data_IF_619176869746
#
_entry.id   IF_619176869746
#
_cell.length_a   1.000
_cell.length_b   1.000
_cell.length_c   1.000
_cell.angle_alpha   90.00
_cell.angle_beta   90.00
_cell.angle_gamma   90.00
#
_symmetry.space_group_name_H-M   'P 1'
#
loop_
_entity.id
_entity.type
_entity.pdbx_description
1 polymer ?
#
# COMPACT_ATOMS: atom_id res chain seq x y z
N UNK A 1 -4.16 -2.79 4.58
CA UNK A 1 -4.41 -1.59 5.66
C UNK A 1 -5.74 -0.60 5.53
N UNK A 2 -6.34 -0.90 6.50
CA UNK A 2 -7.05 0.42 6.22
C UNK A 2 -6.47 1.38 7.51
N UNK A 3 -7.20 2.86 7.28
CA UNK A 3 -6.81 4.16 8.20
C UNK A 3 -7.74 5.55 8.52
N UNK A 4 -7.94 5.72 9.64
CA UNK A 4 -8.31 6.82 10.48
C UNK A 4 -7.42 7.36 10.96
N UNK A 5 -8.22 8.96 10.95
CA UNK A 5 -7.40 9.91 12.12
C UNK A 5 -7.92 10.20 13.19
N UNK A 6 -8.04 10.55 14.24
CA UNK A 6 -8.13 11.05 15.58
C UNK A 6 -7.60 12.31 15.40
N UNK A 7 -7.84 13.60 15.77
CA UNK A 7 -6.77 14.95 16.09
C UNK A 7 -6.43 14.78 17.48
N UNK A 8 -5.01 14.02 17.78
CA UNK A 8 -4.08 14.79 18.92
C UNK A 8 -2.96 15.76 18.31
N UNK A 9 -2.64 16.52 19.01
CA UNK A 9 -1.62 17.14 19.00
C UNK A 9 -0.43 16.37 18.89
N UNK A 10 0.76 16.84 18.44
CA UNK A 10 1.96 15.88 18.13
C UNK A 10 2.74 16.37 19.23
N UNK A 11 3.00 15.39 19.95
CA UNK A 11 4.74 15.22 20.86
C UNK A 11 5.88 15.45 20.20
N UNK A 12 6.69 16.52 20.36
CA UNK A 12 7.67 16.59 19.44
C UNK A 12 8.67 16.17 20.50
N UNK A 13 9.50 14.84 19.79
CA UNK A 13 10.39 14.28 20.34
C UNK A 13 11.60 14.92 19.81
N UNK A 14 12.60 15.71 20.44
CA UNK A 14 13.94 16.59 19.67
C UNK A 14 14.95 15.36 19.89
N UNK A 15 15.08 14.68 18.37
CA UNK A 15 16.44 13.91 17.90
C UNK A 15 17.15 15.14 17.68
N UNK A 16 18.83 15.69 18.05
CA UNK A 16 19.95 16.18 17.55
C UNK A 16 20.26 15.40 16.93
N UNK A 17 20.60 15.98 15.66
CA UNK A 17 22.02 15.34 14.71
C UNK A 17 22.61 15.96 13.79
N UNK A 18 23.78 16.11 14.23
CA UNK A 18 24.96 17.08 14.39
C UNK A 18 24.92 17.37 12.43
N UNK A 19 25.32 18.59 12.16
CA UNK A 19 25.32 19.18 10.41
C UNK A 19 26.49 18.31 10.14
N UNK A 20 26.61 18.37 8.62
CA UNK A 20 27.05 18.51 7.23
C UNK A 20 26.61 19.69 6.69
N UNK A 21 27.86 20.17 5.61
CA UNK A 21 27.47 21.06 5.08
C UNK A 21 26.72 21.15 3.59
N UNK A 22 25.08 21.19 3.43
CA UNK A 22 24.90 21.19 2.32
C UNK A 22 25.21 21.78 0.98
N UNK A 23 25.71 21.15 0.00
CA UNK A 23 25.68 22.04 -1.27
C UNK A 23 23.98 22.47 -2.06
N UNK A 24 24.40 23.60 -1.64
CA UNK A 24 22.48 24.22 -1.86
C UNK A 24 22.65 24.17 -3.77
N UNK A 25 21.81 23.48 -4.12
CA UNK A 25 21.31 23.59 -5.44
C UNK A 25 20.40 24.78 -5.54
N UNK A 26 20.58 25.47 -6.42
CA UNK A 26 19.95 26.66 -6.60
C UNK A 26 18.65 26.46 -6.82
N UNK A 27 17.49 26.34 -6.37
CA UNK A 27 16.11 26.26 -6.97
C UNK A 27 16.03 27.61 -7.61
N UNK A 28 15.40 27.30 -8.79
CA UNK A 28 14.54 28.62 -9.86
C UNK A 28 13.62 29.01 -8.94
N UNK A 29 13.79 31.04 -8.98
CA UNK A 29 12.55 31.22 -8.56
C UNK A 29 11.13 31.06 -9.02
N UNK A 30 10.54 30.28 -7.62
CA UNK A 30 8.84 29.86 -8.02
C UNK A 30 8.27 31.39 -8.45
N UNK A 31 7.11 31.07 -9.44
CA UNK A 31 6.64 32.51 -9.82
C UNK A 31 6.08 33.24 -8.95
N UNK A 32 6.26 34.11 -7.87
CA UNK A 32 5.44 35.03 -6.75
C UNK A 32 3.97 35.87 -7.53
N UNK A 33 3.24 34.57 -7.46
CA UNK A 33 2.02 35.01 -7.98
C UNK A 33 0.47 34.01 -7.82
N UNK A 34 0.85 32.80 -7.96
CA UNK A 34 0.34 31.75 -7.78
C UNK A 34 -0.48 32.01 -6.08
N UNK A 35 -0.82 32.42 -4.90
CA UNK A 35 -1.51 32.40 -4.15
C UNK A 35 -1.76 30.16 -3.97
N UNK A 36 -0.88 29.75 -3.84
CA UNK A 36 -0.78 28.34 -3.41
C UNK A 36 -1.91 27.39 -2.62
N UNK A 37 -2.98 27.15 -3.15
CA UNK A 37 -4.36 26.93 -2.14
C UNK A 37 -4.07 25.25 -2.24
N UNK A 38 -3.82 24.13 -1.02
CA UNK A 38 -4.65 22.92 -1.10
C UNK A 38 -5.96 22.97 -1.28
N UNK A 39 -6.55 24.27 -1.14
CA UNK A 39 -8.21 23.26 -1.23
C UNK A 39 -8.50 23.63 -2.93
N UNK A 40 -7.68 24.26 -3.80
CA UNK A 40 -8.04 24.83 -4.80
C UNK A 40 -7.16 23.39 -5.80
N UNK A 41 -6.31 22.50 -5.35
CA UNK A 41 -5.63 21.47 -5.56
C UNK A 41 -6.81 20.35 -5.48
N UNK A 42 -7.54 20.30 -4.42
CA UNK A 42 -8.11 19.17 -4.36
C UNK A 42 -9.32 19.19 -4.76
N UNK A 43 -9.95 21.06 -5.10
CA UNK A 43 -11.54 21.20 -6.00
C UNK A 43 -10.78 20.28 -7.65
N UNK A 44 -9.73 20.88 -7.73
CA UNK A 44 -9.18 20.36 -9.42
C UNK A 44 -8.92 19.43 -9.51
N UNK A 45 -8.57 18.65 -8.57
CA UNK A 45 -8.75 17.09 -8.63
C UNK A 45 -10.25 16.52 -8.87
N UNK A 46 -11.13 16.71 -8.05
CA UNK A 46 -12.26 16.28 -8.11
C UNK A 46 -13.27 16.81 -9.49
N UNK A 47 -12.79 17.67 -10.07
CA UNK A 47 -13.12 18.08 -11.41
C UNK A 47 -12.21 16.79 -12.36
N UNK A 48 -11.32 16.59 -11.82
CA UNK A 48 -10.85 15.46 -13.19
C UNK A 48 -12.01 14.13 -13.19
N UNK A 49 -12.86 14.00 -12.59
CA UNK A 49 -13.89 13.12 -12.06
C UNK A 49 -13.92 12.24 -11.13
N UNK A 50 -12.93 12.62 -9.99
CA UNK A 50 -13.08 11.82 -8.62
C UNK A 50 -14.25 12.26 -8.03
N UNK A 51 -14.91 11.30 -7.26
CA UNK A 51 -15.85 11.72 -6.08
C UNK A 51 -16.08 12.68 -5.05
N UNK A 52 -14.64 12.35 -4.81
CA UNK A 52 -14.01 12.84 -2.85
C UNK A 52 -12.61 12.88 -3.23
N UNK A 53 -12.36 14.11 -2.57
CA UNK A 53 -10.89 14.30 -2.59
C UNK A 53 -10.73 14.57 -0.55
N UNK A 54 -10.01 14.48 -0.07
CA UNK A 54 -9.47 14.66 1.35
C UNK A 54 -7.88 15.33 1.30
N UNK A 55 -7.62 16.04 1.93
CA UNK A 55 -5.91 16.23 1.62
C UNK A 55 -5.80 17.00 3.10
N UNK A 56 -4.19 15.81 3.29
CA UNK A 56 -3.98 16.74 4.46
C UNK A 56 -2.20 17.26 4.26
N UNK A 57 -1.75 18.33 4.84
CA UNK A 57 -0.74 18.77 4.66
C UNK A 57 -0.68 19.09 6.00
N UNK A 58 0.89 18.85 6.79
CA UNK A 58 1.03 18.87 7.97
C UNK A 58 3.14 19.71 7.44
N UNK A 59 2.95 21.08 8.08
CA UNK A 59 4.54 21.43 8.05
C UNK A 59 4.91 22.29 9.00
N UNK A 60 6.26 22.41 9.12
CA UNK A 60 6.97 23.32 10.48
C UNK A 60 5.84 24.78 10.98
N UNK A 61 5.05 24.98 9.89
CA UNK A 61 4.32 25.82 9.83
C UNK A 61 2.91 25.96 10.58
N UNK A 62 2.44 24.35 10.42
CA UNK A 62 1.17 24.15 11.15
C UNK A 62 0.50 23.38 10.07
N UNK A 63 -0.75 22.87 10.13
CA UNK A 63 -1.64 22.04 9.26
C UNK A 63 -2.30 22.67 8.38
N UNK A 64 -2.50 22.20 7.30
CA UNK A 64 -3.65 22.64 6.14
C UNK A 64 -4.46 21.68 6.30
N UNK A 65 -6.24 21.53 5.86
CA UNK A 65 -6.71 20.18 5.45
C UNK A 65 -7.40 21.10 3.96
N UNK A 66 -7.66 20.22 2.79
CA UNK A 66 -8.98 20.11 2.46
C UNK A 66 -9.61 19.14 1.78
N UNK A 67 -10.94 19.29 1.53
CA UNK A 67 -11.75 18.66 1.03
C UNK A 67 -12.57 18.98 0.02
N UNK A 68 -12.88 18.15 -1.11
CA UNK A 68 -14.14 18.54 -2.17
C UNK A 68 -14.57 17.50 -2.57
N UNK A 69 -15.46 17.62 -3.30
CA UNK A 69 -16.77 16.16 -3.51
C UNK A 69 -17.12 15.53 -2.32
N UNK A 70 -17.63 14.45 -2.67
CA UNK A 70 -18.60 14.13 -1.80
C UNK A 70 -18.09 12.39 -1.52
N UNK A 71 -18.31 12.14 -0.11
CA UNK A 71 -17.90 10.82 0.26
C UNK A 71 -18.89 9.80 0.18
N UNK A 72 -19.98 9.86 -0.38
CA UNK A 72 -20.94 8.91 -0.67
C UNK A 72 -21.69 9.54 -1.91
N UNK A 73 -21.48 9.03 -3.36
CA UNK A 73 -22.72 8.84 -4.42
C UNK A 73 -24.28 9.10 -4.27
N UNK A 74 -24.46 8.06 -3.18
CA UNK A 74 -26.31 7.91 -3.00
C UNK A 74 -26.71 9.13 -1.98
N UNK A 75 -26.17 8.69 -0.74
CA UNK A 75 -26.39 9.84 0.37
C UNK A 75 -25.71 11.51 0.07
N UNK A 76 -25.40 11.47 -0.83
CA UNK A 76 -24.49 12.82 -0.91
C UNK A 76 -23.55 13.26 0.14
N UNK A 77 -23.32 12.35 1.49
CA UNK A 77 -22.39 12.88 2.43
C UNK A 77 -21.56 13.63 1.79
N UNK A 78 -20.85 14.94 2.68
CA UNK A 78 -19.54 15.10 2.36
C UNK A 78 -18.12 14.16 2.65
N UNK A 79 -16.90 14.33 1.98
CA UNK A 79 -16.08 13.32 2.62
C UNK A 79 -15.77 13.91 3.55
N UNK A 80 -15.82 12.47 4.15
CA UNK A 80 -15.25 11.89 6.02
C UNK A 80 -13.89 13.35 6.00
N UNK A 81 -14.27 13.56 7.30
CA UNK A 81 -12.50 14.55 7.58
C UNK A 81 -11.51 13.73 8.43
N UNK A 82 -12.50 12.55 8.97
CA UNK A 82 -11.54 11.65 9.60
C UNK A 82 -12.32 10.29 9.59
N UNK A 83 -12.35 10.14 7.96
CA UNK A 83 -13.28 8.63 7.62
C UNK A 83 -11.72 7.60 7.69
N UNK A 84 -12.09 6.61 7.82
CA UNK A 84 -11.39 5.15 7.40
C UNK A 84 -11.01 5.34 5.53
N UNK A 85 -10.23 5.24 5.45
CA UNK A 85 -9.88 4.54 3.94
C UNK A 85 -9.01 3.50 3.99
N UNK A 86 -8.98 2.39 2.22
CA UNK A 86 -7.96 1.44 2.51
C UNK A 86 -6.54 1.92 2.20
N UNK A 87 -6.26 1.96 2.33
CA UNK A 87 -4.32 2.20 2.55
C UNK A 87 -3.55 1.40 0.70
N UNK A 88 -4.02 0.89 0.47
CA UNK A 88 -3.81 0.56 -1.11
C UNK A 88 -2.55 -0.43 -1.02
N UNK A 89 -1.77 -0.08 -1.56
CA UNK A 89 -0.20 -0.55 -1.78
C UNK A 89 0.81 0.22 -0.93
N UNK A 90 0.42 1.32 -0.08
CA UNK A 90 1.12 2.06 0.82
C UNK A 90 0.98 0.99 2.10
N UNK A 91 0.63 0.23 2.34
CA UNK A 91 0.52 -1.26 2.84
C UNK A 91 2.36 -1.71 2.96
N UNK A 92 2.94 -1.45 1.95
CA UNK A 92 4.26 -2.05 1.31
C UNK A 92 5.14 -1.74 2.05
N UNK A 93 5.08 -0.18 2.56
CA UNK A 93 6.15 0.41 3.32
C UNK A 93 6.18 -0.13 4.74
N UNK A 94 5.09 -0.49 5.40
CA UNK A 94 4.89 -0.86 6.71
C UNK A 94 5.58 -2.51 6.26
N UNK A 95 5.64 -3.33 6.04
CA UNK A 95 5.78 -4.47 5.65
C UNK A 95 7.25 -4.64 5.15
N UNK A 96 7.70 -3.63 4.15
CA UNK A 96 8.98 -3.73 4.57
C UNK A 96 10.05 -3.05 5.22
N UNK A 97 9.26 -1.95 6.10
CA UNK A 97 9.98 -1.57 7.37
C UNK A 97 10.20 -2.58 8.24
N UNK A 98 9.03 -3.74 8.81
CA UNK A 98 9.25 -4.96 9.19
C UNK A 98 10.27 -5.81 9.29
N UNK A 99 10.70 -6.18 7.75
CA UNK A 99 11.47 -6.53 7.37
C UNK A 99 13.11 -5.93 7.34
N UNK A 100 13.12 -4.64 6.96
CA UNK A 100 14.39 -3.93 7.95
C UNK A 100 14.80 -4.02 8.78
N UNK A 101 13.61 -4.19 9.86
CA UNK A 101 13.63 -4.26 11.20
C UNK A 101 14.52 -5.60 11.60
N UNK A 102 13.66 -6.84 11.32
CA UNK A 102 14.17 -8.37 11.28
C UNK A 102 15.81 -7.99 10.48
N UNK A 103 16.16 -7.84 9.69
CA UNK A 103 17.44 -7.26 8.81
C UNK A 103 18.47 -6.59 9.98
N UNK A 104 18.40 -5.55 10.80
CA UNK A 104 18.75 -4.80 11.76
C UNK A 104 18.90 -5.89 12.88
N UNK A 105 17.58 -6.71 13.21
CA UNK A 105 17.80 -7.53 14.50
C UNK A 105 19.06 -8.63 14.14
N UNK A 106 19.55 -8.89 12.88
CA UNK A 106 20.12 -10.11 12.21
C UNK A 106 19.53 -11.22 11.73
N UNK A 107 18.50 -11.21 11.87
CA UNK A 107 17.60 -12.07 11.93
C UNK A 107 17.27 -13.04 10.51
N UNK A 108 17.45 -12.17 9.73
CA UNK A 108 17.63 -12.26 8.30
C UNK A 108 18.25 -11.35 7.53
N UNK A 109 19.22 -12.05 6.09
CA UNK A 109 20.01 -11.10 5.82
C UNK A 109 19.18 -10.37 3.72
N UNK A 110 19.24 -9.54 3.54
CA UNK A 110 18.58 -8.90 2.24
C UNK A 110 19.06 -9.72 0.92
N UNK A 111 20.13 -10.24 0.87
CA UNK A 111 21.09 -10.88 0.38
C UNK A 111 20.66 -12.65 0.22
N UNK A 112 19.58 -12.77 1.05
CA UNK A 112 19.50 -13.99 1.65
C UNK A 112 17.94 -14.87 0.27
N UNK A 113 18.53 -15.97 -0.41
CA UNK A 113 17.65 -16.07 -0.67
C UNK A 113 16.56 -16.78 -0.66
N UNK A 114 15.08 -16.74 -1.31
CA UNK A 114 13.51 -17.36 -1.37
C UNK A 114 13.25 -18.48 -0.82
N UNK A 115 14.31 -19.28 -1.10
CA UNK A 115 14.69 -21.06 -1.03
C UNK A 115 15.00 -21.07 0.23
N UNK A 116 16.24 -20.17 0.86
CA UNK A 116 16.37 -20.59 1.75
C UNK A 116 15.50 -20.03 3.22
N UNK A 117 14.60 -19.35 2.61
CA UNK A 117 13.44 -19.07 3.48
C UNK A 117 12.33 -19.57 3.46
N UNK A 118 11.34 -20.00 2.58
CA UNK A 118 10.66 -20.72 2.37
C UNK A 118 11.06 -21.40 0.87
N UNK A 119 11.23 -22.92 1.58
CA UNK A 119 11.84 -23.97 1.04
C UNK A 119 10.71 -24.59 -0.04
N UNK A 120 11.11 -24.12 -2.05
CA UNK A 120 9.51 -25.15 -2.49
C UNK A 120 8.89 -23.80 -2.61
N UNK A 121 8.80 -22.86 -2.45
CA UNK A 121 7.71 -22.17 -2.23
C UNK A 121 7.39 -21.02 -3.41
N UNK A 122 8.87 -20.91 -4.31
CA UNK A 122 8.59 -20.50 -5.30
C UNK A 122 10.19 -21.32 -6.55
N UNK A 123 8.94 -22.07 -7.28
CA UNK A 123 9.23 -23.01 -8.24
C UNK A 123 7.82 -23.09 -9.27
N UNK A 124 8.57 -23.62 -10.73
CA UNK A 124 8.01 -24.10 -11.26
C UNK A 124 7.70 -23.27 -12.76
N UNK A 125 7.37 -23.39 -13.84
CA UNK A 125 7.08 -22.44 -14.41
C UNK A 125 8.89 -21.64 -15.44
N UNK A 126 9.66 -21.91 -14.80
CA UNK A 126 10.93 -21.37 -14.97
C UNK A 126 11.40 -20.45 -14.00
N UNK A 127 10.50 -20.42 -12.63
CA UNK A 127 10.84 -19.87 -11.46
C UNK A 127 11.92 -20.29 -10.88
N UNK A 128 12.90 -19.59 -10.45
CA UNK A 128 13.79 -20.76 -9.07
C UNK A 128 13.84 -19.42 -7.81
N UNK A 129 13.47 -20.49 -6.82
CA UNK A 129 13.57 -19.72 -5.29
C UNK A 129 14.84 -19.44 -4.49
N UNK A 130 15.91 -19.87 -5.47
CA UNK A 130 17.84 -20.20 -5.08
C UNK A 130 18.27 -18.07 -5.74
N UNK A 131 17.51 -18.03 -7.00
CA UNK A 131 18.20 -16.90 -7.33
C UNK A 131 17.52 -14.97 -6.97
N UNK A 132 15.86 -15.49 -6.73
CA UNK A 132 15.38 -14.57 -6.16
C UNK A 132 16.02 -13.84 -4.60
N UNK A 133 16.20 -12.85 -4.13
CA UNK A 133 16.68 -12.54 -2.77
C UNK A 133 15.39 -11.42 -1.85
N UNK A 134 15.88 -11.66 -0.79
CA UNK A 134 14.71 -10.77 -0.28
C UNK A 134 15.00 -8.98 -0.36
N UNK A 135 16.26 -8.68 -0.83
CA UNK A 135 15.99 -7.62 -1.37
C UNK A 135 15.61 -7.55 -3.14
N UNK A 136 15.51 -8.49 -3.69
CA UNK A 136 15.16 -8.63 -4.89
C UNK A 136 13.35 -7.95 -5.06
N UNK A 137 12.65 -8.80 -3.74
CA UNK A 137 11.24 -8.51 -3.33
C UNK A 137 11.06 -7.55 -3.50
N UNK A 138 11.63 -6.87 -2.18
CA UNK A 138 11.54 -5.54 -1.53
C UNK A 138 11.34 -4.30 -2.71
N UNK A 139 12.39 -4.21 -3.75
CA UNK A 139 12.69 -3.25 -4.59
C UNK A 139 12.01 -3.89 -6.18
N UNK A 140 11.07 -5.34 -6.36
CA UNK A 140 10.44 -4.90 -7.58
C UNK A 140 11.27 -5.49 -9.06
N UNK A 141 12.56 -6.08 -8.25
CA UNK A 141 13.36 -6.71 -9.31
C UNK A 141 13.32 -8.59 -9.52
N UNK A 142 12.81 -8.73 -8.15
CA UNK A 142 12.49 -10.41 -8.84
C UNK A 142 11.81 -11.12 -9.77
N UNK A 143 11.24 -10.35 -11.16
CA UNK A 143 10.82 -10.74 -12.56
C UNK A 143 9.63 -11.77 -12.41
N UNK A 144 9.01 -11.40 -10.99
CA UNK A 144 8.11 -12.68 -10.38
C UNK A 144 6.59 -11.89 -11.28
N UNK A 145 5.67 -12.31 -11.90
CA UNK A 145 4.56 -12.36 -12.32
C UNK A 145 3.70 -11.77 -11.05
N UNK A 146 2.82 -10.62 -11.32
CA UNK A 146 1.74 -10.17 -10.72
C UNK A 146 0.75 -10.83 -10.56
N UNK A 147 0.31 -11.67 -9.83
CA UNK A 147 -0.77 -12.62 -9.95
C UNK A 147 -2.57 -11.35 -9.72
N UNK A 148 -2.42 -10.47 -10.24
CA UNK A 148 -3.44 -9.79 -9.73
C UNK A 148 -4.03 -9.96 -10.99
N UNK A 149 -3.13 -10.12 -12.15
CA UNK A 149 -3.70 -10.63 -13.73
C UNK A 149 -4.42 -12.16 -13.96
N UNK A 150 -4.07 -12.31 -12.69
CA UNK A 150 -4.88 -13.99 -12.56
C UNK A 150 -6.45 -14.04 -11.90
N UNK A 151 -6.10 -13.23 -10.94
CA UNK A 151 -7.31 -12.86 -9.86
C UNK A 151 -8.35 -12.02 -10.79
N UNK A 152 -7.85 -11.23 -11.16
CA UNK A 152 -8.46 -9.65 -12.08
C UNK A 152 -7.96 -9.81 -14.01
N UNK A 153 -8.02 -10.53 -14.56
CA UNK A 153 -7.79 -10.75 -15.49
C UNK A 153 -8.73 -10.08 -16.76
N UNK A 154 -10.01 -9.42 -16.19
CA UNK A 154 -10.58 -8.18 -16.73
C UNK A 154 -11.14 -7.45 -15.83
N UNK A 155 -10.59 -5.97 -16.18
CA UNK A 155 -11.31 -5.04 -14.95
C UNK A 155 -12.92 -4.89 -15.38
N UNK A 156 -13.74 -5.95 -15.12
CA UNK A 156 -15.50 -5.70 -15.60
C UNK A 156 -15.71 -5.35 -14.07
N UNK A 157 -16.87 -4.80 -14.24
CA UNK A 157 -18.03 -4.70 -13.40
C UNK A 157 -18.93 -6.11 -12.91
N UNK A 158 -18.85 -7.03 -13.61
CA UNK A 158 -18.80 -8.82 -13.84
C UNK A 158 -18.02 -9.00 -12.78
N UNK A 159 -16.85 -9.07 -12.86
CA UNK A 159 -15.71 -9.53 -12.96
C UNK A 159 -15.52 -9.18 -10.76
N UNK A 160 -15.63 -8.00 -11.41
CA UNK A 160 -15.93 -7.09 -9.69
C UNK A 160 -16.84 -8.30 -9.23
N UNK A 161 -17.94 -8.38 -9.11
CA UNK A 161 -19.07 -8.45 -8.17
C UNK A 161 -18.56 -10.27 -8.34
N UNK A 162 -18.43 -11.15 -9.29
CA UNK A 162 -18.16 -12.19 -9.37
C UNK A 162 -17.20 -12.67 -7.77
N UNK A 163 -16.17 -11.81 -7.88
CA UNK A 163 -14.27 -12.09 -6.96
C UNK A 163 -14.81 -11.14 -5.84
N UNK A 164 -15.60 -10.17 -5.50
CA UNK A 164 -15.58 -8.91 -4.45
C UNK A 164 -15.17 -10.10 -2.92
N UNK A 165 -16.10 -11.18 -2.97
CA UNK A 165 -16.43 -12.08 -1.59
C UNK A 165 -15.08 -13.30 -1.71
N UNK A 166 -14.26 -13.62 -2.38
CA UNK A 166 -13.67 -14.62 -2.33
C UNK A 166 -12.23 -14.32 -1.60
N UNK A 167 -11.68 -14.77 -1.04
CA UNK A 167 -10.71 -14.59 -0.05
C UNK A 167 -9.38 -15.83 -0.15
N UNK A 168 -8.16 -15.19 -0.95
CA UNK A 168 -6.98 -15.97 -0.99
C UNK A 168 -6.33 -16.05 -0.21
N UNK A 169 -5.40 -17.48 0.29
CA UNK A 169 -4.80 -18.05 0.84
C UNK A 169 -3.58 -17.27 0.66
N UNK A 170 -2.66 -16.39 0.62
CA UNK A 170 -0.81 -16.31 0.63
C UNK A 170 -0.49 -17.22 -0.30
N UNK A 171 -0.48 -18.77 -0.32
CA UNK A 171 -0.14 -19.91 -0.63
C UNK A 171 -0.29 -19.88 -2.26
N UNK A 172 -2.39 -19.33 -2.29
CA UNK A 172 -3.00 -19.40 -3.46
C UNK A 172 -2.26 -18.36 -4.79
N UNK A 173 -1.98 -17.17 -4.20
CA UNK A 173 -1.81 -15.94 -4.50
C UNK A 173 -0.39 -16.29 -4.89
N UNK A 174 0.37 -16.79 -4.26
CA UNK A 174 1.96 -17.22 -5.28
C UNK A 174 1.76 -18.14 -6.17
N UNK A 175 1.17 -19.51 -6.16
CA UNK A 175 1.13 -20.37 -7.03
C UNK A 175 0.32 -19.87 -8.64
N UNK A 176 -0.63 -19.03 -8.29
CA UNK A 176 -1.26 -18.13 -9.34
C UNK A 176 -0.02 -17.78 -10.20
N UNK A 177 1.15 -16.80 -9.22
CA UNK A 177 2.33 -16.12 -9.94
C UNK A 177 3.02 -17.50 -10.45
N UNK A 178 3.00 -18.44 -9.75
CA UNK A 178 4.35 -19.24 -10.54
C UNK A 178 3.43 -20.72 -11.57
N UNK A 179 2.16 -20.06 -11.90
CA UNK A 179 2.02 -20.57 -12.93
C UNK A 179 2.34 -20.03 -14.65
N UNK A 180 3.52 -18.68 -14.76
CA UNK A 180 3.73 -18.25 -15.51
C UNK A 180 5.57 -17.91 -15.24
N UNK A 181 5.85 -17.95 -16.65
CA UNK A 181 7.89 -17.47 -16.57
C UNK A 181 7.70 -16.18 -15.66
N UNK A 182 9.18 -16.10 -15.30
CA UNK A 182 9.62 -14.69 -14.77
C UNK A 182 9.70 -13.94 -15.87
N UNK A 183 9.26 -12.96 -15.78
CA UNK A 183 9.72 -11.81 -16.96
C UNK A 183 10.83 -11.71 -17.66
N UNK A 184 12.05 -11.35 -16.61
CA UNK A 184 12.97 -11.19 -16.43
C UNK A 184 13.90 -12.31 -15.09
N UNK A 185 15.25 -12.49 -15.38
CA UNK A 185 15.68 -12.70 -14.72
C UNK A 185 15.79 -12.06 -13.39
N UNK A 186 15.84 -12.25 -11.75
CA UNK A 186 16.27 -11.89 -10.81
C UNK A 186 17.05 -10.96 -10.64
N UNK A 187 17.03 -9.40 -10.51
CA UNK A 187 18.18 -7.79 -10.01
C UNK A 187 18.22 -7.67 -11.29
N UNK A 188 18.23 -8.90 -12.34
CA UNK A 188 18.51 -8.07 -14.01
C UNK A 188 17.73 -6.46 -14.46
N UNK A 189 16.08 -6.46 -14.13
CA UNK A 189 15.23 -5.13 -14.68
C UNK A 189 14.37 -5.20 -13.84
N UNK A 190 13.00 -4.15 -13.55
CA UNK A 190 12.01 -3.79 -12.47
C UNK A 190 10.63 -4.03 -13.16
N UNK A 191 9.48 -4.62 -12.78
CA UNK A 191 8.62 -4.69 -12.66
C UNK A 191 7.93 -4.87 -11.61
N UNK A 192 7.14 -4.23 -11.21
CA UNK A 192 5.89 -4.03 -10.26
C UNK A 192 5.00 -5.30 -10.08
N UNK A 193 5.02 -6.31 -8.57
CA UNK A 193 4.37 -7.20 -8.39
C UNK A 193 3.97 -7.89 -7.28
N UNK A 194 2.69 -7.80 -6.94
CA UNK A 194 2.28 -7.64 -5.93
C UNK A 194 2.55 -9.09 -5.21
N UNK A 195 2.62 -10.18 -5.83
CA UNK A 195 3.24 -11.28 -5.23
C UNK A 195 4.77 -11.17 -4.54
N UNK A 196 5.57 -10.04 -4.87
CA UNK A 196 6.60 -10.48 -3.95
C UNK A 196 6.79 -9.60 -2.71
N UNK A 197 5.59 -9.21 -2.01
CA UNK A 197 5.24 -8.56 -0.69
C UNK A 197 3.51 -9.44 0.18
N UNK A 198 3.64 -10.31 -0.71
CA UNK A 198 3.00 -11.40 -0.53
C UNK A 198 4.00 -12.56 0.38
N UNK A 199 5.02 -12.61 -0.59
CA UNK A 199 6.34 -13.76 -0.44
C UNK A 199 7.29 -12.78 1.19
N UNK A 200 7.23 -11.25 0.85
CA UNK A 200 7.93 -10.78 2.62
C UNK A 200 6.71 -11.28 3.06
N UNK A 201 5.50 -10.55 3.68
CA UNK A 201 4.79 -11.09 4.82
C UNK A 201 4.54 -13.20 5.02
N UNK A 202 5.14 -13.74 4.03
CA UNK A 202 4.94 -15.56 3.91
C UNK A 202 6.47 -15.62 5.17
N UNK A 203 7.55 -14.39 4.72
CA UNK A 203 8.96 -14.17 5.35
C UNK A 203 9.01 -14.26 6.81
N UNK A 204 8.05 -12.98 6.84
CA UNK A 204 8.11 -12.46 8.25
C UNK A 204 7.45 -13.47 9.24
N UNK A 205 6.44 -14.35 8.77
CA UNK A 205 5.78 -14.95 9.36
C UNK A 205 6.59 -16.19 9.85
N UNK A 206 7.12 -16.77 8.88
CA UNK A 206 8.10 -18.18 8.58
C UNK A 206 9.15 -17.88 9.93
N UNK A 207 9.31 -16.82 9.84
CA UNK A 207 11.30 -15.95 10.69
C UNK A 207 10.60 -15.66 11.98
N UNK A 208 9.01 -15.27 12.34
CA UNK A 208 9.12 -14.44 13.51
C UNK A 208 7.83 -15.56 14.76
N UNK A 209 6.98 -16.57 13.75
CA UNK A 209 5.84 -17.33 13.76
C UNK A 209 4.85 -16.62 14.40
N UNK A 210 4.60 -15.13 13.97
CA UNK A 210 3.75 -14.23 13.74
C UNK A 210 3.44 -13.69 12.53
N UNK A 211 1.92 -13.21 11.99
CA UNK A 211 1.65 -12.56 10.90
C UNK A 211 2.13 -11.68 10.60
N UNK A 212 2.50 -11.09 9.76
CA UNK A 212 3.00 -9.67 9.03
C UNK A 212 2.03 -8.57 9.87
N UNK A 213 1.04 -9.06 9.67
CA UNK A 213 -0.26 -7.94 10.40
C UNK A 213 0.10 -7.80 11.76
N UNK A 214 0.53 -8.95 12.88
CA UNK A 214 0.43 -8.75 13.99
C UNK A 214 2.06 -8.11 14.32
N UNK A 215 3.30 -8.49 13.48
CA UNK A 215 4.39 -7.58 13.33
C UNK A 215 4.25 -6.17 13.25
N UNK A 216 3.27 -5.59 11.94
CA UNK A 216 3.73 -4.45 11.80
C UNK A 216 2.09 -3.48 12.72
N UNK A 217 1.29 -4.21 14.14
CA UNK A 217 0.86 -3.78 14.67
C UNK A 217 1.81 -3.27 16.11
N UNK A 218 2.87 -4.33 16.23
CA UNK A 218 3.55 -4.47 17.37
C UNK A 218 4.32 -3.61 17.22
N UNK A 219 5.50 -3.33 16.55
CA UNK A 219 6.28 -2.88 15.97
C UNK A 219 6.14 -1.41 15.22
N UNK A 220 4.97 -1.10 14.60
CA UNK A 220 4.66 0.23 14.03
C UNK A 220 3.53 0.94 14.75
N UNK A 221 2.56 0.02 14.57
CA UNK A 221 1.38 0.98 14.84
C UNK A 221 1.12 1.34 16.40
N UNK A 222 1.63 0.28 17.14
CA UNK A 222 1.38 -0.12 18.58
C UNK A 222 2.53 1.15 19.09
N UNK A 223 3.68 1.52 18.90
CA UNK A 223 4.92 2.41 19.43
C UNK A 223 4.56 3.58 18.67
N UNK A 224 3.99 4.00 17.80
CA UNK A 224 3.69 5.12 17.10
C UNK A 224 2.60 5.49 17.60
N UNK A 225 1.40 5.13 18.55
CA UNK A 225 0.19 5.00 19.02
C UNK A 225 -0.76 5.45 17.90
N UNK A 226 -0.70 4.83 16.49
CA UNK A 226 -1.64 4.78 15.20
C UNK A 226 -3.12 4.32 15.51
N UNK A 227 -3.72 4.32 16.55
CA UNK A 227 -4.86 3.40 17.02
C UNK A 227 -6.12 3.29 16.11
N UNK A 228 -5.48 4.42 14.78
CA UNK A 228 -6.49 4.50 14.09
C UNK A 228 -6.46 3.36 12.48
N UNK A 229 -5.23 2.83 12.58
CA UNK A 229 -4.53 2.24 11.39
C UNK A 229 -5.02 0.68 11.80
N UNK A 230 -5.18 -0.06 10.99
CA UNK A 230 -5.46 -1.35 11.17
C UNK A 230 -5.34 -2.44 10.21
N UNK A 231 -4.94 -3.74 10.16
CA UNK A 231 -5.41 -4.32 9.39
C UNK A 231 -6.80 -5.24 9.35
N UNK A 232 -7.31 -5.76 8.67
CA UNK A 232 -8.61 -5.38 8.62
C UNK A 232 -8.63 -7.50 8.43
N UNK A 233 -7.40 -8.07 8.26
CA UNK A 233 -7.65 -9.42 7.98
C UNK A 233 -8.30 -10.07 7.03
N UNK A 234 -9.33 -11.07 7.46
CA UNK A 234 -10.25 -11.25 6.24
C UNK A 234 -11.57 -10.35 6.44
N UNK A 235 -11.59 -9.40 7.06
CA UNK A 235 -13.14 -8.89 7.15
C UNK A 235 -13.11 -7.14 5.60
N UNK A 236 -13.95 -7.73 4.29
CA UNK A 236 -14.19 -6.96 3.55
C UNK A 236 -14.53 -5.44 3.79
N UNK A 237 -15.22 -5.33 5.06
CA UNK A 237 -15.65 -3.83 5.34
C UNK A 237 -14.66 -2.70 5.85
N UNK A 238 -14.93 -2.00 5.92
CA UNK A 238 -14.43 -0.61 6.10
C UNK A 238 -14.99 -0.24 7.48
N UNK A 239 -14.38 0.01 8.86
CA UNK A 239 -15.29 0.44 10.23
C UNK A 239 -16.25 1.95 9.66
N UNK A 240 -17.11 2.13 10.79
CA UNK A 240 -17.70 3.75 10.54
C UNK A 240 -16.99 4.30 11.32
N UNK A 241 -16.88 5.79 10.92
CA UNK A 241 -16.81 6.65 9.35
C UNK A 241 -15.98 6.64 8.65
N UNK A 242 -16.64 6.55 7.62
CA UNK A 242 -15.45 6.42 5.75
C UNK A 242 -16.19 6.79 4.97
N UNK A 243 -15.02 7.00 3.46
CA UNK A 243 -15.98 7.47 2.05
C UNK A 243 -15.93 6.53 1.88
N UNK A 244 -17.08 6.42 1.28
CA UNK A 244 -17.15 5.27 -0.15
C UNK A 244 -16.43 5.26 -0.86
N UNK A 245 -15.62 3.83 -1.92
CA UNK A 245 -14.82 3.88 -2.94
C UNK A 245 -15.74 3.69 -4.34
N UNK A 246 -15.57 4.05 -5.51
CA UNK A 246 -16.71 4.04 -6.81
C UNK A 246 -15.12 3.87 -7.74
N UNK A 247 -15.80 3.00 -8.30
CA UNK A 247 -14.74 2.69 -10.06
C UNK A 247 -15.73 2.89 -11.15
N UNK A 248 -15.29 3.33 -11.93
CA UNK A 248 -15.59 3.53 -13.42
C UNK A 248 -14.87 2.37 -14.21
N UNK A 249 -15.51 0.88 -14.17
CA UNK A 249 -15.24 0.30 -15.36
C UNK A 249 -14.94 0.71 -16.61
N UNK A 250 -16.13 1.48 -17.55
CA UNK A 250 -15.90 1.74 -18.47
C UNK A 250 -16.16 3.07 -18.86
N UNK A 251 -15.48 4.13 -20.04
CA UNK A 251 -15.19 5.41 -19.87
C UNK A 251 -16.61 5.94 -19.94
N UNK A 252 -17.74 5.77 -20.33
CA UNK A 252 -19.42 5.65 -20.39
C UNK A 252 -20.29 5.29 -19.41
N UNK A 253 -19.61 4.31 -18.86
CA UNK A 253 -19.94 3.36 -17.23
C UNK A 253 -20.70 4.37 -16.32
N UNK A 254 -21.23 3.25 -15.61
CA UNK A 254 -21.79 4.21 -14.16
C UNK A 254 -20.78 3.56 -13.12
N UNK A 255 -20.50 5.02 -12.36
CA UNK A 255 -20.16 4.47 -10.85
C UNK A 255 -20.63 3.04 -10.14
N UNK A 256 -19.37 2.07 -10.01
CA UNK A 256 -19.91 1.26 -9.68
C UNK A 256 -19.42 1.04 -7.58
N UNK A 257 -20.14 1.16 -6.40
CA UNK A 257 -19.60 1.02 -5.57
C UNK A 257 -18.25 0.05 -5.45
N UNK A 258 -17.01 0.21 -4.90
CA UNK A 258 -16.10 -0.70 -4.96
C UNK A 258 -15.96 -0.49 -3.38
N UNK A 259 -16.18 -0.11 -2.36
CA UNK A 259 -16.00 0.44 -1.02
C UNK A 259 -15.85 -0.93 -0.42
N UNK A 260 -16.24 -2.00 -1.06
CA UNK A 260 -16.30 -3.82 -0.32
C UNK A 260 -14.73 -3.54 -1.48
N UNK A 261 -13.26 -4.03 -0.86
CA UNK A 261 -12.33 -4.05 -1.92
C UNK A 261 -12.52 -5.18 -2.61
N UNK A 262 -11.84 -5.24 -4.10
CA UNK A 262 -11.31 -6.34 -4.35
C UNK A 262 -10.38 -7.67 -3.08
N UNK A 263 -10.51 -8.51 -3.14
CA UNK A 263 -9.81 -9.54 -1.88
C UNK A 263 -8.83 -10.57 -2.84
N UNK A 264 -7.45 -9.66 -2.71
CA UNK A 264 -6.80 -11.29 -2.93
C UNK A 264 -5.96 -11.09 -1.50
#
# INVERSE_FOLDING_TARGET
MIFRRSWLPAAVLALAVSSLPSVAASAAPRPSGTVWSVQRDADALRDTGVTGVAVRLETPSGTVTARSGVGDLVTRRPVAADGYLRLGSSTKTFVATVMMQLVGEKRISLDQTVEQLLPGVVSGAGNDGRTVTVRDLLQHTSGLSDYIYDVFPDPTTQTYFANRWHAYKPEELVDLAMSHAPAFPAGTNWAYSNTNYVLAGMIIEKITGRTWEQQVHDRILRPLGLQHTATPGTSPFLPYLHTANYQQFTADGPMVDTTIPYRP
#
